data_IF_005068126718
#
_entry.id   IF_005068126718
#
_cell.length_a   1.000
_cell.length_b   1.000
_cell.length_c   1.000
_cell.angle_alpha   90.00
_cell.angle_beta   90.00
_cell.angle_gamma   90.00
#
_symmetry.space_group_name_H-M   'P 1'
#
loop_
_entity.id
_entity.type
_entity.pdbx_description
1 polymer ?
#
# COMPACT_ATOMS: atom_id res chain seq x y z
N UNK A 1 17.90 -21.16 -8.50
CA UNK A 1 16.34 -20.25 -8.66
C UNK A 1 15.33 -20.53 -7.35
N UNK A 2 15.81 -19.90 -6.50
CA UNK A 2 14.84 -19.48 -5.00
C UNK A 2 13.16 -19.63 -5.26
N UNK A 3 12.29 -20.88 -5.08
CA UNK A 3 11.17 -21.06 -5.47
C UNK A 3 10.17 -20.21 -4.62
N UNK A 4 10.82 -19.43 -3.95
CA UNK A 4 9.90 -18.40 -3.09
C UNK A 4 9.53 -17.05 -3.37
N UNK A 5 10.37 -16.74 -4.68
CA UNK A 5 10.40 -15.68 -5.12
C UNK A 5 9.09 -15.30 -6.34
N UNK A 6 8.83 -16.39 -7.00
CA UNK A 6 7.49 -16.34 -7.94
C UNK A 6 6.29 -16.27 -7.10
N UNK A 7 5.60 -16.92 -6.17
CA UNK A 7 4.52 -16.31 -5.71
C UNK A 7 4.75 -15.45 -4.85
N UNK A 8 5.26 -14.73 -4.78
CA UNK A 8 5.51 -13.71 -3.96
C UNK A 8 4.90 -12.12 -5.03
N UNK A 9 5.73 -12.55 -6.17
CA UNK A 9 5.20 -11.30 -7.35
C UNK A 9 3.93 -11.91 -8.19
N UNK A 10 3.58 -12.53 -8.09
CA UNK A 10 2.08 -12.99 -8.12
C UNK A 10 1.11 -12.38 -7.62
N UNK A 11 1.52 -12.48 -6.28
CA UNK A 11 0.34 -12.03 -5.08
C UNK A 11 0.46 -10.40 -5.28
N UNK A 12 1.57 -9.92 -5.37
CA UNK A 12 1.78 -8.64 -5.41
C UNK A 12 1.31 -7.99 -6.73
N UNK A 13 1.47 -8.71 -7.80
CA UNK A 13 0.33 -7.96 -8.78
C UNK A 13 -1.08 -8.26 -9.43
N UNK A 14 -1.60 -9.23 -8.43
CA UNK A 14 -3.21 -9.21 -7.69
C UNK A 14 -3.74 -7.98 -6.84
N UNK A 15 -2.40 -7.76 -5.92
CA UNK A 15 -2.87 -6.78 -5.07
C UNK A 15 -2.66 -5.30 -5.86
N UNK A 16 -1.69 -5.16 -6.63
CA UNK A 16 -1.63 -4.24 -7.40
C UNK A 16 -2.84 -3.49 -8.31
N UNK A 17 -3.13 -4.27 -9.40
CA UNK A 17 -4.57 -4.63 -9.73
C UNK A 17 -5.79 -4.14 -9.19
N UNK A 18 -5.93 -4.45 -7.88
CA UNK A 18 -6.80 -4.03 -6.92
C UNK A 18 -6.73 -2.72 -6.39
N UNK A 19 -5.92 -2.45 -5.97
CA UNK A 19 -5.52 -1.28 -5.63
C UNK A 19 -5.06 -0.25 -6.58
N UNK A 20 -5.29 -0.03 -8.04
CA UNK A 20 -5.21 0.71 -9.04
C UNK A 20 -6.67 1.14 -9.45
N UNK A 21 -7.35 -0.60 -9.29
CA UNK A 21 -8.90 0.00 -9.34
C UNK A 21 -9.49 0.99 -8.26
N UNK A 22 -8.99 0.72 -7.26
CA UNK A 22 -9.33 1.53 -5.93
C UNK A 22 -8.82 2.70 -6.20
N UNK A 23 -7.55 2.84 -6.58
CA UNK A 23 -7.34 4.46 -7.17
C UNK A 23 -8.28 5.47 -8.30
N UNK A 24 -8.49 4.66 -9.33
CA UNK A 24 -9.15 5.21 -10.11
C UNK A 24 -10.53 5.77 -9.55
N UNK A 25 -11.25 4.86 -8.96
CA UNK A 25 -12.23 5.00 -8.24
C UNK A 25 -12.57 6.18 -7.24
N UNK A 26 -11.24 6.11 -6.63
CA UNK A 26 -11.18 7.58 -5.01
C UNK A 26 -10.41 8.62 -6.18
N UNK A 27 -10.08 8.31 -7.37
CA UNK A 27 -9.52 9.81 -8.16
C UNK A 27 -10.89 10.11 -8.83
N UNK A 28 -11.70 9.57 -9.23
CA UNK A 28 -13.21 9.88 -10.19
C UNK A 28 -13.89 10.35 -8.47
N UNK A 29 -14.53 9.97 -7.79
CA UNK A 29 -14.97 10.54 -6.30
C UNK A 29 -14.69 11.82 -6.21
N UNK A 30 -13.04 11.95 -6.02
CA UNK A 30 -12.26 12.74 -5.20
C UNK A 30 -13.02 13.92 -6.47
N UNK A 31 -12.78 14.16 -7.64
CA UNK A 31 -13.28 15.02 -9.01
C UNK A 31 -14.70 15.37 -8.30
N UNK A 32 -15.41 14.66 -7.92
CA UNK A 32 -17.36 15.01 -8.15
C UNK A 32 -16.71 15.76 -6.48
N UNK A 33 -16.54 15.36 -5.58
CA UNK A 33 -16.88 16.24 -4.33
C UNK A 33 -15.70 17.37 -4.42
N UNK A 34 -14.82 17.58 -5.47
CA UNK A 34 -14.18 18.80 -5.40
C UNK A 34 -15.19 19.89 -6.52
N UNK A 35 -15.71 19.10 -7.55
CA UNK A 35 -16.82 19.61 -8.21
C UNK A 35 -18.04 20.27 -7.85
N UNK A 36 -18.47 19.66 -6.80
CA UNK A 36 -19.54 19.92 -5.54
C UNK A 36 -19.14 21.00 -4.63
N UNK A 37 -17.85 21.16 -4.54
CA UNK A 37 -17.30 22.47 -3.44
C UNK A 37 -17.46 23.29 -4.37
N UNK A 38 -16.93 23.22 -5.47
CA UNK A 38 -16.93 24.88 -6.18
C UNK A 38 -18.27 25.33 -6.80
N UNK A 39 -19.06 24.40 -6.53
CA UNK A 39 -20.72 25.14 -7.00
C UNK A 39 -21.23 25.64 -5.91
N UNK A 40 -20.88 25.06 -4.96
CA UNK A 40 -21.31 25.19 -3.05
C UNK A 40 -20.52 25.13 -2.23
N UNK A 41 -20.34 25.69 -1.07
CA UNK A 41 -18.97 25.10 -0.65
C UNK A 41 -20.13 24.72 0.84
N UNK A 42 -19.33 23.32 1.26
CA UNK A 42 -19.86 22.86 2.52
C UNK A 42 -18.88 22.33 2.90
N UNK A 43 -18.75 22.49 4.43
CA UNK A 43 -17.93 22.24 5.21
C UNK A 43 -17.66 20.50 5.55
N UNK A 44 -18.90 19.73 5.25
CA UNK A 44 -19.02 18.46 5.71
C UNK A 44 -17.64 17.75 3.77
N UNK A 45 -18.35 18.47 2.68
CA UNK A 45 -17.71 17.91 0.87
C UNK A 45 -15.96 18.30 1.61
N UNK A 46 -15.92 19.09 2.51
CA UNK A 46 -14.57 19.50 2.84
C UNK A 46 -13.80 18.57 3.16
N UNK A 47 -14.28 18.31 4.24
CA UNK A 47 -13.86 16.90 4.98
C UNK A 47 -13.73 15.78 4.43
N UNK A 48 -14.77 15.48 3.63
CA UNK A 48 -14.49 14.12 2.93
C UNK A 48 -13.52 14.64 1.44
N UNK A 49 -13.22 15.62 1.05
CA UNK A 49 -12.17 15.51 -0.24
C UNK A 49 -11.31 14.91 0.66
N UNK A 50 -10.85 15.98 1.93
CA UNK A 50 -9.43 15.67 2.52
C UNK A 50 -9.28 14.10 2.85
N UNK A 51 -10.29 13.51 3.39
CA UNK A 51 -10.43 11.85 3.78
C UNK A 51 -9.97 11.22 2.57
N UNK A 52 -10.64 11.64 1.22
CA UNK A 52 -10.74 10.85 -0.04
C UNK A 52 -9.10 11.21 -0.37
N UNK A 53 -8.67 12.38 -0.34
CA UNK A 53 -7.20 12.67 -1.14
C UNK A 53 -5.92 11.92 0.25
N UNK A 54 -6.57 11.89 1.31
CA UNK A 54 -5.54 11.05 2.64
C UNK A 54 -5.75 9.53 1.73
N UNK A 55 -7.20 8.89 1.47
CA UNK A 55 -6.70 7.82 1.07
C UNK A 55 -5.65 7.23 -0.37
N UNK A 56 -6.16 8.40 -1.32
CA UNK A 56 -5.54 8.51 -2.43
C UNK A 56 -4.05 8.20 -2.56
N UNK A 57 -2.98 9.08 -1.25
CA UNK A 57 -1.72 8.90 -0.92
C UNK A 57 -1.58 7.65 0.03
N UNK A 58 -2.50 7.41 0.75
CA UNK A 58 -2.12 5.82 0.99
C UNK A 58 -2.16 4.61 -0.18
N UNK A 59 -2.71 4.90 -1.06
CA UNK A 59 -2.96 3.84 -2.25
C UNK A 59 -1.69 3.95 -3.21
N UNK A 60 -1.50 5.34 -3.56
CA UNK A 60 0.05 5.64 -3.89
C UNK A 60 0.93 4.87 -3.58
N UNK A 61 1.12 5.42 -2.51
CA UNK A 61 2.45 5.06 -1.11
C UNK A 61 2.13 3.51 -0.85
N UNK A 62 1.30 2.37 -1.31
CA UNK A 62 0.99 0.80 -1.37
C UNK A 62 1.94 0.75 -3.13
N UNK A 63 0.96 1.35 -3.94
CA UNK A 63 1.43 0.68 -5.42
C UNK A 63 3.38 0.98 -5.42
N UNK A 64 3.34 2.05 -5.18
CA UNK A 64 4.97 2.61 -5.61
C UNK A 64 6.21 1.49 -4.09
N UNK A 65 5.33 1.03 -3.05
CA UNK A 65 6.19 -0.42 -2.41
C UNK A 65 5.92 -1.60 -3.26
N UNK A 66 4.74 -1.48 -4.13
CA UNK A 66 5.17 -2.78 -4.74
C UNK A 66 5.80 -3.01 -5.97
N UNK A 67 5.82 -1.77 -6.63
CA UNK A 67 6.32 -1.61 -8.20
C UNK A 67 7.63 -1.66 -7.81
N UNK A 68 8.09 -0.69 -6.73
CA UNK A 68 9.89 -1.44 -6.45
C UNK A 68 10.36 -2.70 -5.81
N UNK A 69 9.36 -3.41 -5.12
CA UNK A 69 9.41 -4.73 -4.79
C UNK A 69 9.60 -5.81 -6.01
N UNK A 70 8.72 -5.44 -7.14
CA UNK A 70 8.77 -5.98 -8.56
C UNK A 70 10.46 -5.79 -9.55
N UNK A 71 10.59 -4.59 -9.77
CA UNK A 71 12.09 -3.97 -9.83
C UNK A 71 13.29 -4.83 -9.59
N UNK A 72 12.95 -4.75 -7.83
CA UNK A 72 14.16 -5.48 -7.29
C UNK A 72 14.31 -7.19 -7.40
N UNK A 73 12.81 -7.65 -7.61
CA UNK A 73 13.10 -9.10 -8.35
C UNK A 73 13.72 -9.14 -9.46
N UNK A 74 13.22 -8.10 -10.55
CA UNK A 74 13.54 -8.41 -12.07
C UNK A 74 15.18 -8.19 -12.05
N UNK A 75 15.99 -7.05 -11.52
CA UNK A 75 16.99 -6.52 -11.20
C UNK A 75 17.94 -7.21 -10.79
N UNK A 76 17.68 -7.41 -9.58
CA UNK A 76 18.64 -8.24 -8.32
C UNK A 76 19.17 -9.56 -8.03
N UNK A 77 20.03 -10.09 -8.21
CA UNK A 77 20.18 -11.51 -7.72
C UNK A 77 19.54 -11.99 -6.55
N UNK A 78 19.12 -13.12 -7.14
CA UNK A 78 18.18 -13.38 -5.25
C UNK A 78 18.85 -13.27 -4.25
N UNK A 79 20.23 -13.82 -4.09
CA UNK A 79 20.94 -13.73 -3.07
C UNK A 79 21.05 -12.44 -2.61
N UNK A 80 20.99 -11.41 -3.02
CA UNK A 80 20.87 -9.99 -2.32
C UNK A 80 19.77 -9.35 -2.38
N UNK A 81 17.94 -9.52 -2.91
CA UNK A 81 16.78 -9.67 -2.63
C UNK A 81 16.61 -8.86 -1.05
N UNK A 82 17.36 -9.71 -0.18
CA UNK A 82 16.90 -9.91 1.57
C UNK A 82 17.22 -8.08 1.73
N UNK A 83 18.20 -7.91 1.33
CA UNK A 83 19.29 -7.10 1.62
C UNK A 83 17.88 -5.74 1.02
N UNK A 84 17.63 -5.42 -0.34
CA UNK A 84 16.69 -4.78 -0.87
C UNK A 84 15.02 -4.63 -0.02
N UNK A 85 14.90 -5.90 0.66
CA UNK A 85 13.28 -5.59 0.74
C UNK A 85 13.70 -5.45 1.82
N UNK A 86 14.78 -4.98 3.03
CA UNK A 86 14.81 -4.40 4.28
C UNK A 86 14.35 -2.75 4.30
N UNK A 87 14.60 -2.47 3.45
CA UNK A 87 13.84 -1.09 3.12
C UNK A 87 12.73 -0.74 3.30
N UNK A 88 12.13 -1.46 1.76
CA UNK A 88 10.32 -1.66 1.55
C UNK A 88 9.76 -1.95 2.77
N UNK A 89 10.05 -3.16 3.40
CA UNK A 89 9.39 -3.25 4.77
C UNK A 89 9.66 -2.62 5.62
N UNK A 90 10.50 -1.68 5.59
CA UNK A 90 10.27 -0.14 7.07
C UNK A 90 9.49 0.72 6.52
N UNK A 91 8.80 0.94 4.91
CA UNK A 91 8.42 1.84 4.39
C UNK A 91 6.71 0.80 4.52
N UNK A 92 6.80 -0.02 4.50
CA UNK A 92 5.37 -1.18 4.67
C UNK A 92 4.95 -0.76 5.63
N UNK A 93 5.70 -1.19 6.80
CA UNK A 93 5.72 -0.60 8.08
C UNK A 93 4.55 0.78 9.01
N UNK A 94 5.43 1.64 8.05
CA UNK A 94 5.38 2.72 8.48
C UNK A 94 3.79 3.22 7.74
N UNK A 95 3.37 2.66 6.56
CA UNK A 95 2.58 3.19 5.93
C UNK A 95 1.57 1.99 6.28
N UNK A 96 1.01 0.74 7.44
CA UNK A 96 0.57 -0.29 8.19
C UNK A 96 0.05 0.17 9.54
N UNK A 97 1.68 0.98 9.99
CA UNK A 97 0.99 2.11 11.16
C UNK A 97 0.70 3.01 10.99
N UNK A 98 0.62 4.03 9.85
CA UNK A 98 -0.60 5.03 9.40
C UNK A 98 -1.92 4.74 9.07
N UNK A 99 -2.42 3.71 8.65
CA UNK A 99 -3.65 3.32 8.21
C UNK A 99 -4.15 2.34 9.51
N UNK A 100 -2.92 1.67 10.40
CA UNK A 100 -3.97 0.77 11.89
C UNK A 100 -4.50 2.25 12.65
N UNK A 101 -3.40 3.12 13.07
CA UNK A 101 -3.33 4.31 14.09
C UNK A 101 -3.48 5.71 13.63
N UNK A 102 -3.35 6.08 12.42
CA UNK A 102 -4.01 7.10 11.94
C UNK A 102 -4.85 7.74 12.00
N UNK A 103 -5.33 8.94 11.97
CA UNK A 103 -6.52 9.69 12.27
C UNK A 103 -7.57 9.75 11.39
N UNK A 104 -6.61 9.33 9.70
CA UNK A 104 -7.98 9.28 8.86
C UNK A 104 -8.82 8.15 8.58
N UNK A 105 -10.07 8.12 8.06
CA UNK A 105 -10.82 6.94 7.94
C UNK A 105 -10.70 6.45 6.65
N UNK A 106 -9.51 5.53 6.67
CA UNK A 106 -8.89 4.54 5.37
C UNK A 106 -10.47 3.42 5.49
N UNK A 107 -10.44 2.94 4.37
CA UNK A 107 -11.27 1.81 4.05
C UNK A 107 -11.13 0.50 4.51
N UNK A 108 -11.40 -1.09 5.39
CA UNK A 108 -10.91 -1.90 5.53
C UNK A 108 -10.71 -2.46 4.46
N UNK A 109 -10.87 -2.38 3.08
CA UNK A 109 -10.18 -3.20 2.10
C UNK A 109 -8.87 -2.56 1.50
N UNK A 110 -8.54 -1.58 1.78
CA UNK A 110 -7.13 -1.20 1.79
C UNK A 110 -6.56 -1.07 2.82
N UNK A 111 -7.18 -0.59 4.03
CA UNK A 111 -5.87 -1.90 5.28
C UNK A 111 -5.55 -3.18 5.19
N UNK A 112 -6.70 -3.87 4.57
CA UNK A 112 -5.92 -5.43 4.32
C UNK A 112 -4.67 -5.60 3.27
N UNK A 113 -5.12 -4.50 2.36
CA UNK A 113 -4.31 -4.90 1.23
C UNK A 113 -3.08 -3.81 1.66
N UNK A 114 -2.49 -3.40 2.26
CA UNK A 114 -1.40 -2.77 3.14
C UNK A 114 -0.69 -3.66 3.94
N UNK A 115 -1.75 -4.63 4.87
CA UNK A 115 -1.04 -5.63 5.64
C UNK A 115 -0.93 -6.84 4.62
N UNK A 116 -1.25 -7.13 3.46
CA UNK A 116 -0.96 -7.95 3.03
C UNK A 116 0.48 -7.82 2.48
N UNK A 117 0.62 -6.35 1.43
CA UNK A 117 2.08 -5.88 1.40
C UNK A 117 2.88 -6.48 2.25
N UNK A 118 2.86 -5.64 3.85
CA UNK A 118 3.62 -5.96 4.46
C UNK A 118 4.51 -7.50 5.09
N UNK A 119 3.37 -8.12 5.20
CA UNK A 119 3.38 -9.55 5.21
C UNK A 119 4.06 -10.11 4.48
N UNK A 120 3.46 -9.90 3.17
CA UNK A 120 4.47 -10.49 1.87
C UNK A 120 5.63 -10.53 1.82
N UNK A 121 6.25 -8.86 2.37
CA UNK A 121 8.03 -8.42 1.77
C UNK A 121 8.27 -9.19 3.25
N UNK A 122 8.02 -8.85 4.29
CA UNK A 122 8.57 -9.74 5.67
C UNK A 122 8.73 -11.11 5.33
N UNK A 123 7.70 -11.49 4.43
CA UNK A 123 8.11 -13.43 4.57
C UNK A 123 9.44 -13.67 3.57
N UNK A 124 9.34 -12.12 2.30
CA UNK A 124 10.29 -12.38 1.67
C UNK A 124 11.98 -12.23 1.75
N UNK A 125 11.84 -11.45 2.76
CA UNK A 125 13.19 -10.65 3.61
C UNK A 125 14.38 -11.69 4.65
N UNK A 126 13.53 -12.70 5.03
CA UNK A 126 14.19 -13.56 5.90
C UNK A 126 14.16 -12.90 7.22
N UNK A 127 13.70 -11.69 7.59
CA UNK A 127 13.61 -11.51 9.32
C UNK A 127 13.00 -12.19 9.58
N UNK A 128 13.67 -12.93 10.91
CA UNK A 128 12.39 -14.08 12.08
C UNK A 128 11.52 -12.81 12.23
N UNK A 129 10.25 -13.06 11.87
CA UNK A 129 9.52 -12.50 12.46
C UNK A 129 9.53 -13.07 14.61
N UNK A 130 10.12 -11.91 14.78
CA UNK A 130 10.17 -11.71 16.33
C UNK A 130 8.65 -12.27 16.89
N UNK A 131 7.83 -12.81 17.00
CA UNK A 131 6.41 -13.61 17.70
C UNK A 131 7.46 -12.75 19.28
N UNK A 132 6.50 -11.35 19.55
CA UNK A 132 6.22 -11.11 20.84
C UNK A 132 5.55 -12.02 21.24
N UNK A 133 5.59 -13.12 21.81
CA UNK A 133 4.89 -13.67 22.38
C UNK A 133 6.06 -13.60 23.94
N UNK A 134 6.02 -12.64 24.21
CA UNK A 134 6.38 -12.64 25.44
C UNK A 134 5.53 -11.88 26.98
#
# INVERSE_FOLDING_TARGET
>A
MNLAVYPLISKLEGIERELEKLYQNYQSRLKMVESKLRDNYNPMLEREASNISTILTVISQALSIIRRAKSYVADTPPELLHLKFSTLIDEAEKLRDKVLYGSARIPTVIKAHVLMIYTLLGKASDKPHTSMLL
#
